data_IF_454443735004
#
_entry.id   IF_454443735004
#
_cell.length_a   1.000
_cell.length_b   1.000
_cell.length_c   1.000
_cell.angle_alpha   90.00
_cell.angle_beta   90.00
_cell.angle_gamma   90.00
#
_symmetry.space_group_name_H-M   'P 1'
#
loop_
_entity.id
_entity.type
_entity.pdbx_description
1 polymer ?
#
# COMPACT_ATOMS: atom_id res chain seq x y z
N UNK A 1 -2.80 21.97 23.84
CA UNK A 1 -2.77 20.80 24.53
C UNK A 1 -2.62 19.89 23.75
N UNK A 2 -1.24 19.01 23.27
CA UNK A 2 -1.16 18.03 23.18
C UNK A 2 -2.63 16.75 23.51
N UNK A 3 -2.88 15.74 22.31
CA UNK A 3 -4.31 15.31 22.19
C UNK A 3 -3.40 14.23 23.30
N UNK A 4 -3.93 13.87 24.38
CA UNK A 4 -3.66 12.29 25.11
C UNK A 4 -3.96 11.19 23.92
N UNK A 5 -3.10 10.51 23.94
CA UNK A 5 -2.66 9.40 23.31
C UNK A 5 -3.92 7.82 24.14
N UNK A 6 -4.62 7.95 24.03
CA UNK A 6 -5.36 6.58 24.64
C UNK A 6 -4.64 5.17 24.78
N UNK A 7 -4.09 4.86 23.75
CA UNK A 7 -3.28 3.79 24.02
C UNK A 7 -1.49 3.82 24.08
N UNK A 8 -1.24 4.61 24.71
CA UNK A 8 0.10 5.07 25.37
C UNK A 8 -0.07 4.79 26.91
N UNK A 9 1.26 4.86 27.55
CA UNK A 9 2.18 3.79 26.89
C UNK A 9 1.62 2.10 26.53
N UNK A 10 2.03 1.85 25.35
CA UNK A 10 1.93 0.67 25.02
C UNK A 10 2.71 -0.62 25.40
N UNK A 11 2.42 -1.27 26.08
CA UNK A 11 3.11 -2.58 25.92
C UNK A 11 3.50 -3.81 25.68
N UNK A 12 3.49 -4.65 24.49
CA UNK A 12 3.06 -6.00 23.67
C UNK A 12 2.39 -7.17 24.79
N UNK A 13 1.75 -7.47 24.14
CA UNK A 13 1.17 -9.31 24.44
C UNK A 13 2.21 -9.70 25.22
N UNK A 14 2.65 -10.61 26.52
CA UNK A 14 3.45 -11.37 26.82
C UNK A 14 3.60 -12.37 25.77
N UNK A 15 2.53 -13.39 25.14
CA UNK A 15 2.32 -14.59 24.31
C UNK A 15 2.90 -13.78 22.88
N UNK A 16 2.92 -12.81 22.45
CA UNK A 16 2.93 -12.44 20.77
C UNK A 16 4.69 -11.88 21.55
N UNK A 17 4.81 -11.39 22.24
CA UNK A 17 6.89 -11.07 22.62
C UNK A 17 7.96 -12.62 22.49
N UNK A 18 7.51 -13.75 22.95
CA UNK A 18 7.49 -14.76 23.34
C UNK A 18 7.45 -15.67 21.66
N UNK A 19 6.83 -15.38 20.78
CA UNK A 19 7.01 -15.38 19.24
C UNK A 19 7.60 -14.90 18.28
N UNK A 20 8.54 -13.66 18.88
CA UNK A 20 9.69 -12.81 18.54
C UNK A 20 10.55 -13.41 17.83
N UNK A 21 11.25 -13.22 16.39
CA UNK A 21 12.40 -14.30 15.71
C UNK A 21 13.63 -13.62 16.41
N UNK A 22 14.49 -14.30 16.12
CA UNK A 22 15.81 -13.78 16.30
C UNK A 22 16.27 -13.07 15.80
N UNK A 23 15.90 -12.70 14.50
CA UNK A 23 15.72 -11.61 13.56
C UNK A 23 15.10 -10.09 13.40
N UNK A 24 15.53 -8.91 13.53
CA UNK A 24 14.79 -7.86 13.92
C UNK A 24 14.02 -7.72 11.89
N UNK A 25 12.70 -7.50 11.79
CA UNK A 25 12.20 -7.07 10.79
C UNK A 25 12.52 -5.68 9.88
N UNK A 26 13.33 -4.94 10.86
CA UNK A 26 13.86 -3.76 10.32
C UNK A 26 15.49 -4.16 9.41
N UNK A 27 16.37 -5.22 9.87
CA UNK A 27 17.15 -5.54 9.28
C UNK A 27 16.87 -6.37 8.11
N UNK A 28 15.94 -6.96 7.86
CA UNK A 28 15.19 -8.33 6.86
C UNK A 28 15.10 -6.56 5.90
N UNK A 29 14.24 -5.59 6.04
CA UNK A 29 13.89 -4.29 5.36
C UNK A 29 14.81 -3.64 4.87
N UNK A 30 16.36 -3.69 5.65
CA UNK A 30 17.74 -3.20 5.48
C UNK A 30 17.56 -2.04 6.30
N UNK A 31 17.31 -1.54 7.29
CA UNK A 31 17.00 -0.16 7.71
C UNK A 31 18.53 0.09 8.00
N UNK A 32 19.26 1.28 7.88
CA UNK A 32 20.64 1.47 8.39
C UNK A 32 21.96 1.00 6.91
N UNK A 33 20.94 0.09 6.33
CA UNK A 33 22.00 -0.02 5.07
C UNK A 33 22.42 0.65 3.98
N UNK A 34 23.80 1.11 3.70
CA UNK A 34 23.99 2.16 2.73
C UNK A 34 24.16 1.96 1.36
N UNK A 35 24.40 0.23 0.99
CA UNK A 35 23.93 0.24 0.17
C UNK A 35 22.77 -0.53 -0.80
N UNK A 36 22.55 -0.71 -2.35
CA UNK A 36 21.42 -1.33 -2.45
C UNK A 36 21.43 -2.77 -2.70
N UNK A 37 19.88 -3.20 -2.18
CA UNK A 37 19.70 -4.09 -2.75
C UNK A 37 17.59 -4.40 -2.93
N UNK A 38 17.59 -5.15 -3.34
CA UNK A 38 15.69 -5.62 -3.59
C UNK A 38 15.53 -5.47 -2.78
N UNK A 39 14.14 -5.64 -1.95
CA UNK A 39 13.29 -5.69 -0.86
C UNK A 39 13.18 -7.31 -0.63
N UNK A 40 13.45 -7.66 1.01
CA UNK A 40 13.18 -9.17 0.86
C UNK A 40 11.32 -8.92 1.80
N UNK A 41 11.12 -10.06 1.76
CA UNK A 41 9.88 -10.38 2.69
C UNK A 41 9.81 -10.69 4.07
N UNK A 42 9.48 -9.54 4.78
CA UNK A 42 9.25 -9.66 6.17
C UNK A 42 8.22 -10.38 6.45
N UNK A 43 6.96 -10.06 6.36
CA UNK A 43 5.29 -10.19 6.49
C UNK A 43 4.45 -10.60 5.08
N UNK A 44 3.60 -11.04 5.76
CA UNK A 44 2.52 -11.67 4.58
C UNK A 44 2.87 -12.05 3.80
N UNK A 45 3.67 -13.08 4.36
CA UNK A 45 4.32 -14.70 3.24
C UNK A 45 2.71 -15.40 3.14
N UNK A 46 2.65 -15.82 1.52
CA UNK A 46 1.57 -16.60 1.58
C UNK A 46 1.85 -18.08 2.10
N UNK A 47 2.90 -18.60 2.28
CA UNK A 47 3.05 -19.23 3.27
C UNK A 47 3.39 -19.30 4.55
N UNK A 48 3.16 -18.83 5.56
CA UNK A 48 3.97 -18.20 7.27
C UNK A 48 5.42 -19.30 7.51
N UNK A 49 5.37 -20.08 6.85
CA UNK A 49 6.65 -20.91 6.90
C UNK A 49 8.00 -20.47 6.29
N UNK A 50 7.55 -19.41 5.39
CA UNK A 50 8.65 -19.05 4.21
C UNK A 50 9.39 -18.08 4.96
N UNK A 51 9.21 -17.68 6.41
CA UNK A 51 9.39 -16.14 6.65
C UNK A 51 10.01 -16.46 8.25
N UNK A 52 10.88 -15.54 8.70
CA UNK A 52 11.21 -15.72 9.87
C UNK A 52 9.84 -15.42 11.16
N UNK A 53 9.22 -14.49 10.51
CA UNK A 53 8.00 -13.80 11.63
C UNK A 53 6.82 -14.72 11.28
N UNK A 54 6.88 -15.64 10.82
CA UNK A 54 5.65 -16.57 10.18
C UNK A 54 4.87 -16.48 11.71
N UNK A 55 5.47 -17.17 12.23
CA UNK A 55 4.62 -17.40 14.28
C UNK A 55 4.03 -16.59 14.58
N UNK A 56 4.81 -14.59 14.75
CA UNK A 56 3.56 -13.59 14.50
C UNK A 56 2.66 -13.51 13.39
N UNK A 57 2.74 -13.66 12.45
CA UNK A 57 1.70 -13.53 11.13
C UNK A 57 0.55 -15.05 11.63
N UNK A 58 0.92 -15.87 12.38
CA UNK A 58 -0.07 -16.90 12.75
C UNK A 58 -0.80 -16.14 14.09
N UNK A 59 0.48 -15.13 15.08
CA UNK A 59 -0.70 -15.03 16.26
C UNK A 59 -1.54 -13.95 15.57
N UNK A 60 -1.54 -13.10 14.44
CA UNK A 60 -2.23 -11.95 14.00
C UNK A 60 -3.64 -12.89 13.68
N UNK A 61 -3.60 -14.32 12.85
CA UNK A 61 -4.87 -14.72 12.76
C UNK A 61 -5.50 -15.12 13.67
N UNK A 62 -4.43 -15.52 14.61
CA UNK A 62 -5.26 -16.36 15.41
C UNK A 62 -6.61 -14.77 16.27
N UNK A 63 -5.62 -13.83 16.48
CA UNK A 63 -6.16 -12.67 16.97
C UNK A 63 -8.05 -11.85 16.56
N UNK A 64 -7.41 -12.24 15.10
CA UNK A 64 -8.30 -12.10 14.21
C UNK A 64 -9.59 -12.67 13.95
N UNK A 65 -9.43 -14.00 14.30
CA UNK A 65 -10.16 -15.30 14.26
C UNK A 65 -11.31 -15.23 15.45
N UNK A 66 -10.79 -13.96 16.52
CA UNK A 66 -12.07 -14.38 17.92
C UNK A 66 -12.77 -13.25 17.12
N UNK A 67 -13.03 -12.40 15.93
CA UNK A 67 -14.33 -11.39 15.35
C UNK A 67 -14.81 -12.18 14.32
N UNK A 68 -15.77 -12.96 14.09
CA UNK A 68 -16.65 -13.69 13.22
C UNK A 68 -16.50 -13.31 11.81
N UNK A 69 -16.81 -11.82 11.74
CA UNK A 69 -16.81 -11.18 10.61
C UNK A 69 -15.29 -11.39 9.76
N UNK A 70 -14.37 -11.29 9.88
CA UNK A 70 -12.79 -11.36 9.58
C UNK A 70 -13.03 -12.52 8.75
N UNK A 71 -13.51 -13.39 9.44
CA UNK A 71 -13.30 -15.31 8.40
C UNK A 71 -14.11 -14.67 6.98
N UNK A 72 -15.62 -14.44 7.35
CA UNK A 72 -16.81 -14.04 6.34
C UNK A 72 -16.19 -13.28 5.58
N UNK A 73 -15.42 -12.15 5.54
CA UNK A 73 -14.40 -11.46 4.63
C UNK A 73 -13.24 -12.31 3.93
N UNK A 74 -12.10 -12.45 4.83
CA UNK A 74 -11.74 -13.71 4.05
C UNK A 74 -12.21 -14.85 3.01
N UNK A 75 -13.06 -15.23 3.10
CA UNK A 75 -13.95 -15.97 2.02
C UNK A 75 -14.50 -15.65 1.10
N UNK A 76 -15.07 -14.29 1.04
CA UNK A 76 -15.60 -13.61 -0.10
C UNK A 76 -14.41 -13.38 -0.88
N UNK A 77 -13.38 -13.04 -0.13
CA UNK A 77 -12.10 -12.46 -0.95
C UNK A 77 -11.68 -13.32 -1.85
N UNK A 78 -11.54 -15.26 -0.75
CA UNK A 78 -10.80 -15.92 -1.50
C UNK A 78 -11.77 -16.10 -2.66
N UNK A 79 -12.84 -16.54 -2.86
CA UNK A 79 -13.98 -16.53 -3.66
C UNK A 79 -13.27 -15.59 -4.98
N UNK A 80 -13.06 -14.67 -5.09
CA UNK A 80 -12.54 -13.55 -5.80
C UNK A 80 -10.74 -14.31 -6.48
N UNK A 81 -10.30 -14.83 -5.61
CA UNK A 81 -9.15 -15.05 -5.72
C UNK A 81 -9.17 -16.27 -6.82
N UNK A 82 -9.64 -17.42 -6.29
CA UNK A 82 -9.76 -18.41 -7.11
C UNK A 82 -11.14 -18.56 -8.23
N UNK A 83 -11.70 -17.39 -8.61
CA UNK A 83 -12.49 -16.98 -9.99
C UNK A 83 -11.17 -17.21 -11.18
N UNK A 84 -11.45 -17.78 -12.30
CA UNK A 84 -10.34 -18.20 -13.60
C UNK A 84 -10.60 -16.54 -14.34
N UNK A 85 -9.22 -16.44 -14.73
CA UNK A 85 -9.43 -14.94 -15.65
C UNK A 85 -9.63 -15.64 -17.02
N UNK A 86 -10.64 -14.91 -17.68
CA UNK A 86 -10.79 -15.29 -19.22
C UNK A 86 -9.79 -15.52 -19.98
N UNK A 87 -9.70 -16.70 -21.20
CA UNK A 87 -9.04 -17.09 -22.18
C UNK A 87 -8.17 -16.06 -22.65
N UNK A 88 -7.01 -16.02 -22.84
CA UNK A 88 -6.19 -15.19 -24.37
C UNK A 88 -6.97 -15.03 -24.97
N UNK A 89 -7.37 -14.26 -25.65
CA UNK A 89 -8.22 -14.04 -27.01
C UNK A 89 -6.89 -13.84 -28.33
N UNK A 90 -7.29 -14.81 -29.25
CA UNK A 90 -6.47 -15.31 -30.16
C UNK A 90 -5.78 -13.81 -31.01
N UNK A 91 -6.66 -12.83 -31.26
CA UNK A 91 -6.44 -11.49 -32.04
C UNK A 91 -5.95 -10.87 -30.66
N UNK A 92 -4.61 -10.48 -30.95
CA UNK A 92 -3.87 -9.02 -30.73
C UNK A 92 -4.56 -7.75 -30.96
N UNK A 93 -5.43 -7.05 -29.86
CA UNK A 93 -5.69 -5.48 -30.22
C UNK A 93 -4.49 -4.41 -29.66
N UNK A 94 -4.33 -3.97 -31.42
CA UNK A 94 -3.23 -3.10 -31.59
C UNK A 94 -3.97 -1.19 -31.68
N UNK A 95 -3.42 -0.81 -30.19
CA UNK A 95 -4.10 0.67 -30.03
C UNK A 95 -2.85 1.50 -29.98
N UNK A 96 -2.48 3.10 -29.99
CA UNK A 96 -1.74 3.50 -29.44
C UNK A 96 -0.92 3.49 -27.92
N UNK A 97 0.29 3.66 -27.58
CA UNK A 97 0.25 3.63 -25.90
C UNK A 97 -0.57 4.74 -25.03
N UNK A 98 -0.89 5.82 -25.49
CA UNK A 98 -1.85 6.65 -25.23
C UNK A 98 -2.81 6.27 -25.17
N UNK A 99 -3.90 5.71 -26.02
CA UNK A 99 -5.15 5.30 -26.27
C UNK A 99 -5.27 3.82 -25.56
N UNK A 100 -4.28 3.25 -24.68
CA UNK A 100 -4.11 2.21 -23.75
C UNK A 100 -4.07 2.53 -22.67
N UNK A 101 -3.12 3.93 -22.07
CA UNK A 101 -3.93 4.28 -21.05
C UNK A 101 -5.46 4.96 -20.70
N UNK A 102 -5.27 5.41 -21.85
CA UNK A 102 -6.89 6.57 -21.78
C UNK A 102 -7.80 5.65 -21.47
N UNK A 103 -8.08 4.21 -22.15
CA UNK A 103 -8.87 3.12 -21.88
C UNK A 103 -8.81 2.99 -20.35
N UNK A 104 -7.86 3.09 -19.19
CA UNK A 104 -8.23 2.70 -17.82
C UNK A 104 -9.17 3.41 -17.36
N UNK A 105 -9.19 4.66 -18.26
CA UNK A 105 -10.35 5.37 -17.15
C UNK A 105 -12.02 4.93 -17.53
N UNK A 106 -12.03 4.38 -18.13
CA UNK A 106 -13.35 3.29 -17.87
C UNK A 106 -13.58 2.58 -16.33
N UNK A 107 -12.61 2.21 -16.19
CA UNK A 107 -12.08 1.28 -14.81
C UNK A 107 -12.69 1.99 -13.46
N UNK A 108 -12.22 3.42 -13.45
CA UNK A 108 -12.48 4.80 -12.60
C UNK A 108 -14.13 4.99 -13.02
N UNK A 109 -14.45 5.46 -14.14
CA UNK A 109 -15.89 5.88 -14.14
C UNK A 109 -16.66 5.05 -13.93
N UNK A 110 -17.19 3.61 -13.95
CA UNK A 110 -17.26 2.63 -13.41
C UNK A 110 -17.46 1.68 -11.93
N UNK A 111 -16.28 2.90 -11.39
CA UNK A 111 -16.21 2.70 -9.95
C UNK A 111 -16.07 1.66 -9.18
N UNK A 112 -15.46 0.78 -10.19
CA UNK A 112 -14.36 -0.80 -9.90
C UNK A 112 -13.51 -0.18 -9.21
N UNK A 113 -12.41 1.21 -9.30
CA UNK A 113 -11.37 1.53 -8.61
C UNK A 113 -11.27 2.95 -8.54
N UNK A 114 -10.66 3.78 -7.84
CA UNK A 114 -10.52 4.90 -7.81
C UNK A 114 -9.66 5.97 -8.46
N UNK A 115 -7.79 4.55 -8.67
CA UNK A 115 -7.19 5.34 -9.35
C UNK A 115 -6.62 3.87 -9.89
N UNK A 116 -6.09 4.77 -11.25
CA UNK A 116 -5.32 3.94 -12.82
C UNK A 116 -4.00 4.76 -12.82
N UNK A 117 -3.03 3.91 -13.08
CA UNK A 117 -1.71 4.27 -13.36
C UNK A 117 -0.98 3.65 -14.39
N UNK A 118 0.26 3.87 -14.74
CA UNK A 118 0.98 2.58 -15.71
C UNK A 118 2.64 3.32 -15.14
N UNK A 119 3.58 2.27 -14.41
CA UNK A 119 5.04 2.73 -14.52
C UNK A 119 5.56 1.73 -15.60
N UNK A 120 6.71 1.84 -15.94
CA UNK A 120 7.46 1.20 -16.39
C UNK A 120 7.94 0.03 -15.31
N UNK A 121 8.25 -1.43 -15.74
CA UNK A 121 9.30 -2.13 -15.08
C UNK A 121 10.08 -2.36 -14.74
N UNK A 122 10.42 -2.02 -12.90
CA UNK A 122 11.75 -1.74 -12.59
C UNK A 122 12.01 -3.29 -11.68
N UNK A 123 13.23 -4.05 -12.41
CA UNK A 123 13.85 -4.70 -11.41
C UNK A 123 13.84 -4.84 -10.26
N UNK A 124 14.73 -3.23 -9.72
CA UNK A 124 14.72 -3.19 -8.28
C UNK A 124 13.57 -3.10 -7.16
N UNK A 125 12.13 -2.76 -7.57
CA UNK A 125 10.77 -3.39 -6.88
C UNK A 125 10.65 -4.55 -6.67
N UNK A 126 11.51 -5.87 -7.50
CA UNK A 126 10.82 -7.09 -7.24
C UNK A 126 11.43 -7.94 -6.13
N UNK A 127 10.58 -8.48 -5.46
CA UNK A 127 11.90 -9.34 -4.03
C UNK A 127 12.67 -9.96 -4.80
N UNK A 128 13.60 -10.09 -3.84
CA UNK A 128 14.81 -11.01 -4.03
C UNK A 128 13.81 -12.59 -3.75
N UNK A 129 14.93 -13.24 -4.81
CA UNK A 129 14.07 -14.47 -5.39
C UNK A 129 12.78 -14.68 -6.62
N UNK A 130 12.54 -13.48 -6.41
CA UNK A 130 11.55 -13.57 -7.68
C UNK A 130 12.34 -12.69 -9.33
N UNK A 131 11.32 -12.86 -10.06
CA UNK A 131 11.51 -12.44 -11.54
C UNK A 131 10.47 -12.10 -11.89
N UNK A 132 10.39 -10.85 -12.39
CA UNK A 132 8.98 -10.35 -13.32
C UNK A 132 9.37 -10.09 -15.14
N UNK A 133 8.87 -10.82 -15.72
CA UNK A 133 9.53 -10.48 -17.36
C UNK A 133 9.06 -9.05 -17.83
N UNK A 134 7.77 -8.69 -17.35
CA UNK A 134 6.55 -7.93 -18.07
C UNK A 134 7.09 -6.32 -18.06
N UNK A 135 6.82 -5.98 -19.12
CA UNK A 135 7.95 -4.31 -19.07
C UNK A 135 6.98 -3.26 -18.48
N UNK A 136 5.76 -3.91 -18.33
CA UNK A 136 4.75 -2.61 -17.40
C UNK A 136 3.88 -2.90 -16.14
N UNK A 137 3.91 -2.24 -15.66
CA UNK A 137 2.87 -2.13 -14.10
C UNK A 137 1.47 -1.54 -14.13
N UNK A 138 0.41 -1.89 -14.33
CA UNK A 138 -0.85 -1.42 -13.91
C UNK A 138 -1.05 -1.41 -12.73
N UNK A 139 -0.87 0.37 -12.00
CA UNK A 139 -1.32 0.24 -10.79
C UNK A 139 -2.60 0.46 -10.55
N UNK A 140 -3.24 0.00 -9.35
CA UNK A 140 -4.74 0.51 -9.29
C UNK A 140 -4.67 1.26 -7.28
N UNK A 141 -5.77 1.98 -7.36
CA UNK A 141 -5.74 2.30 -5.87
C UNK A 141 -6.99 1.82 -6.05
N UNK A 142 -7.79 1.93 -4.47
CA UNK A 142 -9.10 1.53 -3.85
C UNK A 142 -9.22 2.22 -2.54
N UNK A 143 -9.75 3.57 -2.91
CA UNK A 143 -10.24 4.33 -1.34
C UNK A 143 -10.74 3.29 -0.48
N UNK A 144 -10.67 4.12 0.92
CA UNK A 144 -11.11 3.13 2.30
C UNK A 144 -12.07 4.02 2.52
N UNK A 145 -13.18 3.66 2.84
CA UNK A 145 -14.67 4.76 3.49
C UNK A 145 -13.67 5.32 5.17
N UNK A 146 -13.68 6.51 4.88
CA UNK A 146 -12.99 7.36 5.93
C UNK A 146 -13.53 7.55 6.95
N UNK A 147 -15.05 7.27 7.43
CA UNK A 147 -15.35 7.05 8.17
C UNK A 147 -15.06 5.91 9.65
N UNK A 148 -15.29 4.89 8.33
CA UNK A 148 -14.85 3.78 9.27
C UNK A 148 -13.74 3.51 9.45
N UNK A 149 -12.37 3.87 8.69
CA UNK A 149 -10.89 3.66 9.03
C UNK A 149 -10.79 4.62 9.79
N UNK A 150 -11.12 6.00 10.23
CA UNK A 150 -11.10 6.84 11.43
C UNK A 150 -11.15 6.03 12.28
N UNK A 151 -12.04 4.91 13.09
CA UNK A 151 -12.70 4.40 14.12
C UNK A 151 -11.00 3.43 14.47
N UNK A 152 -10.56 3.30 13.87
CA UNK A 152 -8.87 2.66 13.97
C UNK A 152 -8.42 3.16 15.61
N UNK A 153 -8.02 1.92 16.32
CA UNK A 153 -7.49 0.43 15.60
C UNK A 153 -9.15 -0.48 15.95
N UNK A 154 -9.92 -0.04 15.86
CA UNK A 154 -11.22 -0.88 15.95
C UNK A 154 -11.52 -2.22 15.28
N UNK A 155 -11.77 -3.25 15.78
CA UNK A 155 -12.41 -4.18 14.55
C UNK A 155 -13.05 -3.75 13.25
N UNK A 156 -13.84 -2.43 13.36
CA UNK A 156 -14.48 -2.41 12.38
C UNK A 156 -13.63 -1.53 10.98
N UNK A 157 -12.37 -1.12 11.63
CA UNK A 157 -11.34 -0.35 10.64
C UNK A 157 -10.54 -1.34 9.95
N UNK A 158 -10.13 -2.81 10.86
CA UNK A 158 -9.69 -3.74 10.23
C UNK A 158 -10.73 -4.51 9.00
N UNK A 159 -11.80 -4.56 9.03
CA UNK A 159 -12.91 -4.98 8.51
C UNK A 159 -12.84 -4.24 7.09
N UNK A 160 -12.85 -2.66 7.26
CA UNK A 160 -12.67 -2.12 5.77
C UNK A 160 -11.52 -1.98 5.33
N UNK A 161 -10.38 -2.22 6.22
CA UNK A 161 -9.04 -3.11 5.68
C UNK A 161 -9.45 -4.22 4.29
N UNK A 162 -10.00 -4.86 5.01
CA UNK A 162 -10.47 -5.81 4.25
C UNK A 162 -11.36 -5.86 2.92
N UNK A 163 -12.46 -5.52 3.28
CA UNK A 163 -13.42 -4.91 1.87
C UNK A 163 -12.46 -4.28 0.85
N UNK A 164 -11.67 -3.90 1.32
CA UNK A 164 -10.96 -2.71 0.43
C UNK A 164 -9.93 -3.79 -0.16
N UNK A 165 -9.27 -4.82 -0.02
CA UNK A 165 -8.63 -5.75 -0.50
C UNK A 165 -9.07 -6.68 -1.71
N UNK A 166 -10.49 -6.96 -1.10
CA UNK A 166 -11.43 -7.61 -1.85
C UNK A 166 -11.94 -6.52 -3.30
N UNK A 167 -12.03 -5.57 -2.96
CA UNK A 167 -12.17 -4.57 -4.11
C UNK A 167 -11.12 -4.50 -4.87
N UNK A 168 -9.57 -4.36 -4.57
CA UNK A 168 -8.74 -4.33 -4.84
C UNK A 168 -7.97 -5.88 -5.96
N UNK A 169 -8.46 -7.05 -5.50
CA UNK A 169 -8.37 -8.01 -6.27
C UNK A 169 -9.05 -8.17 -7.37
N UNK A 170 -10.84 -7.74 -7.46
CA UNK A 170 -11.82 -7.32 -8.46
C UNK A 170 -10.88 -6.64 -9.23
N UNK A 171 -10.78 -5.66 -9.09
CA UNK A 171 -10.69 -5.08 -9.70
C UNK A 171 -8.82 -5.14 -10.59
N UNK A 172 -8.20 -5.64 -10.02
CA UNK A 172 -6.52 -6.16 -10.93
C UNK A 172 -7.05 -7.54 -11.78
N UNK A 173 -8.36 -8.47 -11.26
CA UNK A 173 -8.58 -9.23 -11.77
C UNK A 173 -9.54 -8.89 -13.29
N UNK A 174 -10.48 -8.10 -12.81
CA UNK A 174 -11.39 -7.85 -14.38
C UNK A 174 -10.31 -6.67 -15.02
N UNK A 175 -9.22 -5.94 -14.75
CA UNK A 175 -8.38 -5.23 -15.72
C UNK A 175 -8.23 -6.62 -16.45
N UNK A 176 -7.02 -7.18 -15.80
CA UNK A 176 -6.45 -8.69 -16.31
C UNK A 176 -7.09 -9.48 -17.33
N UNK A 177 -8.46 -9.25 -16.92
CA UNK A 177 -9.39 -10.56 -17.96
C UNK A 177 -9.60 -9.51 -19.06
N UNK A 178 -9.55 -7.96 -19.20
CA UNK A 178 -9.84 -7.41 -20.44
C UNK A 178 -8.62 -7.08 -21.11
N UNK A 179 -7.56 -7.34 -20.17
CA UNK A 179 -6.41 -7.24 -21.01
C UNK A 179 -6.52 -8.61 -22.33
N UNK A 180 -6.66 -10.17 -21.13
CA UNK A 180 -6.04 -11.12 -22.04
C UNK A 180 -7.65 -11.44 -22.93
N UNK A 181 -8.68 -10.74 -22.77
CA UNK A 181 -9.94 -10.66 -23.94
C UNK A 181 -9.35 -9.84 -25.61
N UNK A 182 -7.99 -8.91 -24.75
CA UNK A 182 -7.51 -8.15 -25.67
C UNK A 182 -6.33 -8.93 -26.69
N UNK A 183 -6.62 -9.79 -26.29
CA UNK A 183 -4.97 -10.93 -26.65
C UNK A 183 -3.77 -10.66 -25.98
N UNK A 184 -3.78 -9.58 -24.63
CA UNK A 184 -2.59 -9.23 -24.29
C UNK A 184 -2.64 -10.01 -22.76
N UNK A 185 -1.39 -10.56 -22.95
CA UNK A 185 -0.94 -11.80 -21.52
C UNK A 185 -1.09 -10.38 -20.62
N UNK A 186 -1.72 -10.81 -19.20
CA UNK A 186 -1.96 -10.20 -17.87
C UNK A 186 -2.18 -11.04 -17.14
N UNK A 187 -1.04 -10.56 -15.75
CA UNK A 187 -1.29 -11.43 -14.22
C UNK A 187 -1.52 -10.14 -13.61
N UNK A 188 -2.85 -10.33 -12.30
CA UNK A 188 -3.26 -9.48 -11.69
C UNK A 188 -2.23 -10.24 -10.18
N UNK A 189 -1.99 -8.69 -9.70
CA UNK A 189 -1.30 -8.70 -8.19
C UNK A 189 -2.01 -8.05 -7.24
N UNK A 190 -2.38 -9.45 -6.12
CA UNK A 190 -3.39 -8.61 -5.35
C UNK A 190 -2.70 -8.71 -3.97
N UNK A 191 -3.30 -8.06 -3.08
CA UNK A 191 -3.11 -8.17 -1.93
C UNK A 191 -3.71 -8.50 -0.80
N UNK A 192 -3.70 -9.17 0.49
CA UNK A 192 -2.62 -8.56 1.54
C UNK A 192 -1.58 -9.64 1.60
N UNK A 193 -1.73 -10.71 0.63
CA UNK A 193 -0.71 -11.36 0.37
C UNK A 193 0.65 -10.74 -0.41
N UNK A 194 2.10 -10.72 0.03
CA UNK A 194 3.41 -10.26 -0.71
C UNK A 194 3.38 -11.25 -1.75
N UNK A 195 3.08 -10.50 -2.79
CA UNK A 195 3.70 -11.08 -3.56
C UNK A 195 5.35 -10.81 -4.62
N UNK A 196 5.70 -11.22 -5.96
CA UNK A 196 6.71 -10.67 -6.42
C UNK A 196 7.22 -9.40 -6.15
N UNK A 197 6.49 -8.62 -5.96
CA UNK A 197 6.46 -7.18 -6.32
C UNK A 197 6.30 -6.37 -5.09
N UNK A 198 6.58 -5.44 -4.77
CA UNK A 198 6.88 -4.07 -3.60
C UNK A 198 6.14 -3.28 -4.40
N UNK A 199 4.60 -3.12 -4.16
CA UNK A 199 3.63 -2.01 -4.75
C UNK A 199 3.71 -0.33 -4.96
N UNK A 200 4.44 -0.44 -3.25
CA UNK A 200 4.78 1.09 -3.08
C UNK A 200 5.65 2.06 -4.60
N UNK A 201 6.84 1.30 -4.64
CA UNK A 201 7.35 2.24 -5.70
C UNK A 201 7.11 2.60 -7.00
N UNK A 202 6.43 1.30 -7.99
CA UNK A 202 5.54 1.76 -8.90
C UNK A 202 4.65 2.90 -8.82
N UNK A 203 3.40 2.60 -7.46
CA UNK A 203 2.79 3.76 -7.19
C UNK A 203 3.05 4.96 -7.24
N UNK A 204 4.41 5.44 -6.82
CA UNK A 204 5.07 6.75 -6.57
C UNK A 204 5.61 6.87 -8.19
N UNK A 205 6.18 5.81 -8.86
CA UNK A 205 6.06 6.38 -10.25
C UNK A 205 5.46 6.59 -11.12
N UNK A 206 4.30 5.74 -10.89
CA UNK A 206 2.97 6.12 -11.49
C UNK A 206 2.37 7.22 -11.40
N UNK A 207 2.73 8.15 -10.14
CA UNK A 207 1.79 9.44 -9.84
C UNK A 207 0.69 9.49 -9.15
N UNK A 208 0.34 8.06 -8.54
CA UNK A 208 -0.19 8.34 -7.11
C UNK A 208 -0.06 8.67 -5.65
N UNK A 209 1.07 9.55 -5.59
CA UNK A 209 1.49 10.36 -4.91
C UNK A 209 2.96 10.42 -4.17
N UNK A 210 2.77 10.80 -2.69
CA UNK A 210 4.05 10.62 -2.22
C UNK A 210 4.57 10.11 -1.36
N UNK A 211 5.58 9.60 -1.09
CA UNK A 211 5.95 8.76 0.41
C UNK A 211 5.59 9.55 1.82
N UNK A 212 4.44 9.02 2.84
CA UNK A 212 4.33 10.10 3.93
C UNK A 212 5.40 9.08 4.96
N UNK A 213 5.22 10.25 5.80
CA UNK A 213 6.20 10.29 7.26
C UNK A 213 5.52 8.42 7.56
N UNK A 214 4.21 8.15 7.75
CA UNK A 214 3.82 7.12 8.18
C UNK A 214 3.82 5.83 7.60
N UNK A 215 5.17 5.72 6.42
CA UNK A 215 5.20 4.55 5.51
C UNK A 215 4.65 4.13 4.54
N UNK A 216 3.42 5.27 4.04
CA UNK A 216 2.39 4.55 3.30
C UNK A 216 2.06 6.04 2.08
N UNK A 217 1.36 5.73 0.77
CA UNK A 217 1.68 6.98 0.04
C UNK A 217 0.49 8.19 0.12
N UNK A 218 0.76 9.18 0.17
CA UNK A 218 -0.40 10.34 0.26
C UNK A 218 -0.70 10.78 -0.81
N UNK A 219 -2.15 10.65 -1.21
CA UNK A 219 -2.49 10.90 -2.75
C UNK A 219 -3.45 12.38 -2.16
N UNK A 220 -3.12 13.74 -3.24
CA UNK A 220 -4.08 14.64 -2.87
C UNK A 220 -5.68 14.00 -2.60
N UNK A 221 -6.31 13.61 -3.09
CA UNK A 221 -7.73 13.27 -3.32
C UNK A 221 -7.90 12.12 -2.41
N UNK A 222 -7.08 11.12 -2.49
CA UNK A 222 -7.64 9.96 -1.59
C UNK A 222 -6.71 9.82 -0.20
N UNK A 223 -5.97 10.79 -0.10
CA UNK A 223 -5.38 10.86 1.40
C UNK A 223 -4.36 9.68 1.73
N UNK A 224 -4.37 9.55 2.83
CA UNK A 224 -3.12 8.34 2.93
C UNK A 224 -3.74 6.86 3.17
N UNK A 225 -5.13 7.13 2.62
CA UNK A 225 -5.94 5.95 2.97
C UNK A 225 -6.66 4.94 1.78
N UNK A 226 -5.63 4.15 1.42
CA UNK A 226 -6.20 3.87 0.44
C UNK A 226 -5.58 2.49 -0.11
N UNK A 227 -5.72 1.04 -0.78
CA UNK A 227 -4.69 -0.21 -1.25
C UNK A 227 -4.66 0.08 -2.89
N UNK A 228 -3.96 -0.78 -2.78
CA UNK A 228 -3.26 -1.29 -3.97
C UNK A 228 -3.63 -2.45 -4.75
N UNK A 229 -3.80 -2.49 -5.27
CA UNK A 229 -3.29 -3.50 -6.39
C UNK A 229 -2.83 -3.42 -7.73
N UNK A 230 -2.02 -4.35 -8.35
CA UNK A 230 -1.64 -4.22 -10.06
C UNK A 230 -1.96 -5.28 -10.50
N UNK A 231 -1.55 -5.27 -12.55
CA UNK A 231 -1.76 -5.98 -13.38
C UNK A 231 -0.07 -6.01 -14.11
N UNK A 232 0.35 -6.51 -14.12
CA UNK A 232 1.95 -7.18 -15.15
C UNK A 232 1.48 -7.64 -16.24
N UNK A 233 2.05 -6.72 -17.13
CA UNK A 233 1.35 -6.85 -18.81
C UNK A 233 2.71 -6.56 -19.92
N UNK A 234 2.69 -6.79 -20.97
CA UNK A 234 3.39 -6.31 -22.07
C UNK A 234 2.88 -5.44 -22.80
N UNK A 235 1.71 -5.39 -22.82
CA UNK A 235 0.45 -4.05 -23.62
C UNK A 235 1.44 -2.91 -23.59
N UNK A 236 1.11 -2.33 -24.80
CA UNK A 236 2.10 -1.18 -24.84
C UNK A 236 1.26 0.03 -24.42
N UNK A 237 1.25 0.18 -22.79
CA UNK A 237 0.91 1.28 -22.03
C UNK A 237 1.68 2.49 -22.21
N UNK A 238 1.16 4.16 -21.94
CA UNK A 238 2.20 4.90 -21.68
C UNK A 238 2.02 5.50 -20.51
N UNK A 239 3.85 5.31 -19.90
CA UNK A 239 3.49 5.51 -18.17
C UNK A 239 2.90 6.86 -17.88
N UNK A 240 2.10 6.80 -16.79
CA UNK A 240 1.72 7.92 -16.05
C UNK A 240 3.09 8.58 -15.47
N UNK A 241 3.07 9.54 -15.40
CA UNK A 241 4.41 10.43 -15.03
C UNK A 241 4.15 10.86 -13.10
N UNK A 242 5.29 10.75 -12.26
CA UNK A 242 5.29 10.78 -11.32
C UNK A 242 4.78 12.22 -10.96
N UNK A 243 4.05 12.48 -9.77
CA UNK A 243 3.90 13.71 -9.32
C UNK A 243 4.28 14.58 -8.03
N UNK A 244 4.39 15.59 -8.35
CA UNK A 244 5.06 16.28 -6.84
C UNK A 244 3.71 17.45 -6.37
N UNK A 245 3.59 17.12 -5.21
CA UNK A 245 2.65 17.59 -4.38
C UNK A 245 3.31 19.05 -3.42
N UNK A 246 4.43 18.56 -3.14
CA UNK A 246 4.76 19.06 -1.40
C UNK A 246 4.56 18.19 -0.88
N UNK A 247 3.93 17.09 -0.44
CA UNK A 247 3.72 16.11 0.61
C UNK A 247 4.80 15.90 1.56
N UNK A 248 6.22 15.51 1.06
CA UNK A 248 7.41 15.35 1.41
C UNK A 248 7.63 16.38 2.42
N UNK A 249 7.78 17.76 1.97
CA UNK A 249 8.27 18.89 2.86
C UNK A 249 7.15 19.03 4.19
N UNK A 250 5.99 18.81 3.87
CA UNK A 250 5.01 18.78 4.94
C UNK A 250 5.03 17.63 5.46
N UNK A 251 5.83 16.47 5.09
CA UNK A 251 6.13 15.95 6.23
C UNK A 251 6.62 15.80 7.37
N UNK A 252 8.05 16.50 6.56
CA UNK A 252 9.16 17.21 7.80
C UNK A 252 8.61 17.63 8.93
N UNK A 253 7.59 18.59 8.69
CA UNK A 253 7.08 19.79 10.07
C UNK A 253 5.67 19.03 10.81
N UNK A 254 5.51 18.46 9.87
CA UNK A 254 3.94 17.93 10.66
C UNK A 254 3.62 16.71 11.60
N UNK A 255 3.75 16.49 12.40
CA UNK A 255 3.89 15.18 13.52
C UNK A 255 2.55 14.22 14.25
N UNK A 256 1.46 14.64 13.35
CA UNK A 256 0.21 14.54 14.09
C UNK A 256 0.02 12.86 13.72
N UNK A 257 0.67 12.14 12.70
CA UNK A 257 0.57 10.58 12.82
C UNK A 257 1.87 9.90 13.71
N UNK A 258 2.59 10.93 14.11
CA UNK A 258 3.84 10.31 14.82
C UNK A 258 3.30 10.56 16.65
N UNK A 259 2.89 11.62 16.39
CA UNK A 259 2.05 11.73 18.19
C UNK A 259 1.04 10.55 18.31
N UNK A 260 0.12 10.51 16.80
CA UNK A 260 -0.87 9.29 17.13
C UNK A 260 -0.41 7.68 17.36
N UNK A 261 0.79 7.70 16.72
CA UNK A 261 0.97 6.39 17.32
C UNK A 261 1.10 5.37 18.36
N UNK A 262 0.30 4.65 18.55
CA UNK A 262 0.88 3.92 20.03
C UNK A 262 2.14 3.31 20.77
N UNK A 263 2.90 2.81 19.12
CA UNK A 263 4.23 1.88 19.85
C UNK A 263 5.51 3.14 19.56
N UNK A 264 5.14 4.32 19.15
CA UNK A 264 5.57 5.08 18.80
C UNK A 264 7.17 5.16 17.76
N UNK A 265 6.01 4.21 16.65
CA UNK A 265 7.32 3.76 15.42
C UNK A 265 7.61 4.61 14.13
N UNK A 266 6.87 5.83 14.31
CA UNK A 266 7.39 6.68 13.34
C UNK A 266 8.87 7.64 13.61
N UNK A 267 9.48 7.63 12.86
CA UNK A 267 10.97 8.56 12.88
C UNK A 267 10.36 10.01 12.67
N UNK A 268 11.22 10.88 13.41
CA UNK A 268 10.86 12.45 13.62
C UNK A 268 11.53 12.58 12.04
N UNK A 269 12.52 12.01 11.45
CA UNK A 269 13.13 12.11 10.10
C UNK A 269 13.37 11.11 9.35
N UNK A 270 13.72 11.34 7.82
CA UNK A 270 13.90 10.20 7.13
C UNK A 270 15.29 9.45 7.18
N UNK A 271 14.68 7.72 7.32
CA UNK A 271 16.01 6.95 7.67
C UNK A 271 16.70 6.20 6.54
N UNK A 272 17.61 5.98 6.42
CA UNK A 272 18.28 5.36 5.31
C UNK A 272 18.22 3.83 5.03
N UNK A 273 17.49 3.40 4.27
CA UNK A 273 16.92 1.82 3.87
C UNK A 273 17.33 1.21 2.61
N UNK A 274 18.13 0.48 2.79
CA UNK A 274 18.34 -0.12 1.19
C UNK A 274 19.23 0.76 0.58
N UNK A 275 19.94 1.46 0.62
CA UNK A 275 20.86 2.80 -0.21
C UNK A 275 19.65 3.94 -0.43
N UNK A 276 18.49 4.42 0.46
CA UNK A 276 17.52 5.16 -0.10
C UNK A 276 17.34 5.65 1.18
N UNK A 277 17.35 7.44 0.87
CA UNK A 277 17.19 7.90 2.70
C UNK A 277 15.13 8.10 2.16
N UNK A 278 14.49 7.60 2.74
CA UNK A 278 13.12 7.44 2.81
C UNK A 278 12.47 7.77 4.06
N UNK A 279 11.47 8.20 4.21
CA UNK A 279 10.56 7.76 5.39
C UNK A 279 10.23 6.28 5.39
N UNK A 280 9.93 6.12 6.96
CA UNK A 280 9.99 4.97 7.39
C UNK A 280 9.62 4.23 8.61
N UNK A 281 9.04 3.58 8.53
CA UNK A 281 7.95 2.74 10.19
C UNK A 281 9.06 2.01 10.42
N UNK A 282 9.65 2.21 12.09
CA UNK A 282 9.88 1.05 12.81
C UNK A 282 9.29 -0.57 13.07
N UNK A 283 9.59 -0.87 12.14
CA UNK A 283 8.76 -2.31 12.07
C UNK A 283 8.76 -3.28 13.08
N UNK A 284 9.94 -3.50 13.88
CA UNK A 284 9.55 -4.08 15.22
C UNK A 284 8.71 -3.62 16.33
N UNK A 285 8.78 -2.11 16.49
CA UNK A 285 7.84 -1.39 17.16
C UNK A 285 6.29 -1.28 16.50
N UNK A 286 6.14 -1.28 14.94
CA UNK A 286 4.80 -1.11 14.63
C UNK A 286 3.63 -2.65 14.81
N UNK A 287 4.50 -3.64 14.91
CA UNK A 287 3.93 -4.93 14.12
C UNK A 287 3.47 -5.47 15.48
N UNK A 288 3.96 -5.44 16.63
CA UNK A 288 3.14 -5.94 18.20
C UNK A 288 1.29 -5.19 17.99
N UNK A 289 1.50 -3.59 17.86
CA UNK A 289 0.52 -2.95 18.22
C UNK A 289 -0.76 -3.24 16.86
N UNK A 290 0.11 -3.14 15.68
CA UNK A 290 -0.70 -3.91 14.60
C UNK A 290 -1.26 -5.53 14.69
N UNK A 291 -0.77 -6.16 15.14
CA UNK A 291 -1.42 -7.57 15.43
C UNK A 291 -2.26 -7.74 16.67
N UNK A 292 -1.93 -7.03 17.49
CA UNK A 292 -2.90 -7.12 18.61
C UNK A 292 -4.13 -6.54 18.51
N UNK A 293 -4.75 -5.67 17.34
CA UNK A 293 -5.68 -4.68 16.41
C UNK A 293 -5.98 -4.76 15.61
N UNK A 294 -5.54 -5.66 14.50
CA UNK A 294 -5.89 -6.31 13.21
C UNK A 294 -5.79 -5.68 12.32
N UNK A 295 -4.68 -5.00 12.18
CA UNK A 295 -4.05 -4.02 11.50
C UNK A 295 -4.24 -2.35 11.70
N UNK A 296 -4.52 -1.96 12.92
CA UNK A 296 -3.98 -0.68 13.28
C UNK A 296 -4.62 0.63 12.93
N UNK A 297 -3.97 0.73 11.90
CA UNK A 297 -4.44 2.11 10.86
C UNK A 297 -4.30 3.62 11.46
N UNK A 298 -4.05 3.86 12.91
CA UNK A 298 -4.22 4.88 13.02
C UNK A 298 -3.45 6.24 12.91
N UNK A 299 -2.10 5.83 11.89
CA UNK A 299 -1.55 6.85 11.74
C UNK A 299 -1.61 7.21 9.95
N UNK A 300 -2.60 6.02 9.23
CA UNK A 300 -3.14 7.09 7.84
C UNK A 300 -4.66 7.68 8.24
N UNK A 301 -4.91 6.96 9.50
CA UNK A 301 -6.63 7.72 9.25
C UNK A 301 -6.25 9.26 9.96
N UNK A 302 -5.28 9.28 10.74
CA UNK A 302 -5.46 10.65 11.84
C UNK A 302 -4.65 11.44 10.47
N UNK A 303 -3.90 11.35 9.28
CA UNK A 303 -3.14 11.98 8.58
C UNK A 303 -4.33 12.98 8.07
N UNK A 304 -3.89 14.45 8.13
CA UNK A 304 -4.53 15.39 7.79
C UNK A 304 -5.11 15.58 6.56
N UNK A 305 -4.15 14.63 5.41
CA UNK A 305 -4.69 14.57 3.87
C UNK A 305 -5.57 13.55 3.82
N UNK A 306 -5.84 12.57 4.70
CA UNK A 306 -7.07 12.18 4.97
C UNK A 306 -8.47 12.12 4.74
N UNK A 307 -8.42 13.37 5.52
CA UNK A 307 -9.78 13.96 6.10
C UNK A 307 -10.45 14.52 4.78
N UNK A 308 -11.69 14.25 4.36
CA UNK A 308 -12.52 14.23 3.80
C UNK A 308 -12.29 16.32 3.53
N UNK A 309 -12.04 16.45 2.04
CA UNK A 309 -12.06 17.78 1.37
C UNK A 309 -11.09 18.48 1.69
N UNK A 310 -9.79 17.87 2.55
CA UNK A 310 -8.80 18.79 3.09
C UNK A 310 -7.24 18.20 2.11
N UNK A 311 -7.06 17.23 1.88
CA UNK A 311 -6.28 16.90 0.78
C UNK A 311 -5.94 18.08 -0.34
N UNK A 312 -7.24 18.03 -0.97
CA UNK A 312 -6.94 19.38 -1.97
C UNK A 312 -6.86 20.55 -1.84
N UNK A 313 -6.85 21.04 -0.85
CA UNK A 313 -7.04 22.36 -0.23
C UNK A 313 -5.35 21.91 -0.10
N UNK A 314 -5.26 21.31 1.06
CA UNK A 314 -3.54 21.39 1.03
C UNK A 314 -2.56 21.47 -0.31
N UNK A 315 -2.36 20.25 -0.86
CA UNK A 315 -2.07 20.72 -2.48
C UNK A 315 -1.92 21.69 -3.00
N UNK A 316 -3.13 22.44 -2.99
CA UNK A 316 -3.69 23.65 -3.48
C UNK A 316 -2.77 24.89 -2.52
N UNK A 317 -2.69 24.67 -1.50
CA UNK A 317 -1.66 26.03 -0.53
C UNK A 317 -0.32 25.54 -0.87
N UNK A 318 -0.26 24.52 -1.31
CA UNK A 318 1.59 23.86 -0.99
C UNK A 318 2.07 24.40 -2.59
N UNK A 319 1.14 24.38 -3.51
CA UNK A 319 1.81 24.86 -5.21
C UNK A 319 1.70 26.20 -5.21
N UNK A 320 0.59 26.98 -4.38
CA UNK A 320 1.05 28.49 -4.28
C UNK A 320 2.07 28.91 -3.69
N UNK A 321 2.24 28.05 -2.66
CA UNK A 321 3.80 28.60 -1.55
C UNK A 321 4.70 28.41 -2.70
N UNK A 322 5.34 27.36 -3.44
CA UNK A 322 6.13 27.10 -3.71
C UNK A 322 5.83 27.94 -5.37
N UNK A 323 5.59 28.53 -5.88
CA UNK A 323 5.20 29.64 -7.21
C UNK A 323 5.58 30.35 -6.40
N UNK A 324 5.37 31.09 -5.36
CA UNK A 324 5.71 32.45 -4.80
C UNK A 324 6.97 32.66 -4.33
N UNK A 325 7.62 31.25 -3.84
CA UNK A 325 8.82 31.23 -3.40
C UNK A 325 10.08 30.93 -5.08
N UNK A 326 9.24 30.53 -6.05
CA UNK A 326 10.12 30.18 -7.04
C UNK A 326 10.07 31.95 -8.07
N UNK A 327 9.79 32.93 -7.50
CA UNK A 327 9.30 34.01 -8.08
C UNK A 327 9.99 35.37 -7.17
N UNK A 328 9.92 34.42 -6.25
CA UNK A 328 10.98 36.35 -5.01
C UNK A 328 12.12 35.59 -4.89
#
# INVERSE_FOLDING_TARGET
MARTNPHRPFVPDPEQAALAPGVSGNDINGLGETAFRRPRMVYWAPDPDDIPHGSLQRYFYRQSAKEPDFASRRAARQAVLDAPLPLLADTVVIRDPADWTAALTQFVDSGLCDLTGVAEMNPDWVFEGHEIPQSRVIMIGVAHDYNVIATAPKPSAGLEVMTQYTRAAQAAKTIAGWLRQQGWQAEPLTGPMTGALAMIPPALACGFGELGKHGSIINPDLGASFRLSAVLSDAPFAPTPAQDHGIDGFCQNCHICQDACPPEALFAQKQTVRGARKWYVDFDKCLPFFNQTHGCAICIAECPWSRPGIGPNLAAKLARKRNRDATG
#
